data_IF_175258994144
#
_entry.id   IF_175258994144
#
_cell.length_a   1.000
_cell.length_b   1.000
_cell.length_c   1.000
_cell.angle_alpha   90.00
_cell.angle_beta   90.00
_cell.angle_gamma   90.00
#
_symmetry.space_group_name_H-M   'P 1'
#
loop_
_entity.id
_entity.type
_entity.pdbx_description
1 polymer ?
#
# COMPACT_ATOMS: atom_id res chain seq x y z
N UNK A 1 -17.13 11.42 -3.14
CA UNK A 1 -18.24 10.00 -2.97
C UNK A 1 -17.07 8.68 -2.39
N UNK A 2 -17.63 8.36 -1.18
CA UNK A 2 -16.50 6.85 -0.23
C UNK A 2 -16.00 6.01 -0.99
N UNK A 3 -16.61 6.05 -2.61
CA UNK A 3 -15.78 4.98 -3.62
C UNK A 3 -14.62 5.36 -4.01
N UNK A 4 -14.03 6.88 -3.87
CA UNK A 4 -13.32 7.08 -4.65
C UNK A 4 -11.65 7.24 -3.44
N UNK A 5 -12.47 7.13 -2.04
CA UNK A 5 -10.96 6.74 -0.74
C UNK A 5 -10.92 5.04 -1.39
N UNK A 6 -12.02 4.38 -1.39
CA UNK A 6 -11.27 3.30 -1.67
C UNK A 6 -10.40 2.04 -2.62
N UNK A 7 -11.00 2.96 -3.52
CA UNK A 7 -10.31 3.22 -5.40
C UNK A 7 -8.93 3.15 -5.05
N UNK A 8 -8.52 4.31 -4.68
CA UNK A 8 -7.02 4.86 -4.37
C UNK A 8 -6.12 3.79 -3.17
N UNK A 9 -6.45 3.16 -2.64
CA UNK A 9 -5.74 2.51 -1.84
C UNK A 9 -5.08 0.99 -2.46
N UNK A 10 -6.76 0.43 -3.72
CA UNK A 10 -6.53 -0.67 -4.11
C UNK A 10 -5.86 -0.27 -5.97
N UNK A 11 -5.51 0.75 -6.15
CA UNK A 11 -4.58 1.22 -7.15
C UNK A 11 -3.48 0.97 -6.92
N UNK A 12 -2.89 1.61 -5.61
CA UNK A 12 -1.73 1.99 -5.46
C UNK A 12 -1.35 0.39 -5.08
N UNK A 13 -1.94 -0.58 -4.68
CA UNK A 13 -1.77 -2.15 -4.22
C UNK A 13 -1.53 -2.67 -5.68
N UNK A 14 -2.26 -2.52 -6.52
CA UNK A 14 -2.33 -3.30 -8.06
C UNK A 14 -0.85 -2.89 -9.38
N UNK A 15 -1.12 -1.17 -8.94
CA UNK A 15 0.31 -0.60 -9.10
C UNK A 15 1.65 -0.56 -8.66
N UNK A 16 1.91 -0.33 -7.86
CA UNK A 16 3.22 0.29 -6.64
C UNK A 16 3.56 -1.12 -6.06
N UNK A 17 3.24 -1.97 -5.92
CA UNK A 17 3.25 -3.72 -5.53
C UNK A 17 2.89 -4.52 -5.95
N UNK A 18 2.93 -4.63 -7.40
CA UNK A 18 2.49 -5.13 -8.52
C UNK A 18 1.87 -6.98 -8.25
N UNK A 19 0.58 -6.44 -7.06
CA UNK A 19 -0.11 -7.33 -6.64
C UNK A 19 -1.61 -7.58 -7.92
N UNK A 20 -0.96 -8.05 -9.12
CA UNK A 20 -2.06 -8.13 -10.02
C UNK A 20 -2.50 -9.93 -10.11
N UNK A 21 -2.26 -10.86 -9.75
CA UNK A 21 -2.40 -12.57 -9.66
C UNK A 21 -2.43 -12.82 -7.80
N UNK A 22 -4.01 -13.32 -7.39
CA UNK A 22 -3.91 -14.10 -6.41
C UNK A 22 -3.13 -15.00 -6.18
N UNK A 23 -2.39 -15.58 -4.99
CA UNK A 23 -1.53 -16.74 -5.14
C UNK A 23 -3.04 -17.80 -4.20
N UNK A 24 -3.31 -18.53 -4.94
CA UNK A 24 -4.11 -19.65 -5.11
C UNK A 24 -4.23 -21.16 -3.83
N UNK A 25 -2.49 -20.83 -3.60
CA UNK A 25 -1.81 -21.85 -2.83
C UNK A 25 -1.92 -21.27 -1.53
N UNK A 26 -2.36 -22.05 -0.38
CA UNK A 26 -2.64 -21.34 0.92
C UNK A 26 -2.66 -19.66 1.65
N UNK A 27 -4.23 -20.62 1.69
CA UNK A 27 -5.76 -19.22 1.84
C UNK A 27 -4.89 -18.27 3.23
N UNK A 28 -4.14 -18.78 4.52
CA UNK A 28 -3.91 -17.76 5.21
C UNK A 28 -2.25 -16.93 4.92
N UNK A 29 -1.99 -18.04 3.74
CA UNK A 29 -0.55 -16.61 3.64
C UNK A 29 -0.92 -15.90 2.89
N UNK A 30 -2.12 -16.05 1.88
CA UNK A 30 -2.79 -14.57 0.87
C UNK A 30 -2.83 -14.11 1.60
N UNK A 31 -4.10 -14.07 2.82
CA UNK A 31 -4.61 -13.36 3.74
C UNK A 31 -3.66 -12.03 4.20
N UNK A 32 -2.55 -12.74 4.96
CA UNK A 32 -1.38 -12.05 5.42
C UNK A 32 -0.80 -11.29 4.74
N UNK A 33 -0.45 -11.46 3.40
CA UNK A 33 0.22 -10.75 1.83
C UNK A 33 -0.77 -9.28 1.59
N UNK A 34 -1.85 -9.82 1.73
CA UNK A 34 -2.97 -8.77 1.46
C UNK A 34 -3.20 -7.88 2.60
N UNK A 35 -2.80 -8.20 3.70
CA UNK A 35 -3.02 -7.48 5.05
C UNK A 35 -1.81 -6.66 4.82
N UNK A 36 -0.57 -6.94 4.83
CA UNK A 36 0.47 -6.37 4.70
C UNK A 36 0.36 -5.19 3.38
N UNK A 37 0.12 -5.85 2.56
CA UNK A 37 0.23 -4.51 1.43
C UNK A 37 -0.85 -3.58 1.59
N UNK A 38 -1.94 -3.79 2.13
CA UNK A 38 -2.59 -2.64 2.53
C UNK A 38 -2.18 -2.01 3.46
N UNK A 39 -1.31 -2.81 4.97
CA UNK A 39 -0.59 -1.70 5.49
C UNK A 39 0.64 -0.66 4.50
N UNK A 40 1.24 -1.38 3.92
CA UNK A 40 1.93 -0.62 3.43
C UNK A 40 1.64 0.35 2.27
N UNK A 41 0.36 0.02 2.02
CA UNK A 41 -0.57 1.07 0.94
C UNK A 41 -0.57 2.44 1.76
N UNK A 42 -1.17 2.49 2.98
CA UNK A 42 -1.72 3.24 3.82
C UNK A 42 -0.22 4.46 4.12
N UNK A 43 0.69 3.53 4.58
CA UNK A 43 2.30 3.73 4.40
C UNK A 43 2.57 5.07 2.99
N UNK A 44 2.76 4.37 2.68
CA UNK A 44 2.92 5.02 0.97
C UNK A 44 1.89 5.87 0.85
N UNK A 45 0.59 6.19 0.95
CA UNK A 45 -0.33 7.40 0.66
C UNK A 45 0.27 8.20 2.10
N UNK A 46 0.70 8.00 2.91
CA UNK A 46 0.74 9.28 4.00
C UNK A 46 2.75 9.38 3.98
N UNK A 47 3.18 9.01 2.52
CA UNK A 47 4.54 9.39 2.31
C UNK A 47 5.13 10.90 2.43
N UNK A 48 4.28 11.62 2.01
CA UNK A 48 4.40 13.26 1.65
C UNK A 48 4.23 13.49 3.17
N UNK A 49 3.87 13.51 3.72
CA UNK A 49 3.12 14.24 5.81
C UNK A 49 4.50 13.16 6.30
N UNK A 50 5.51 12.33 6.09
CA UNK A 50 6.13 11.12 6.79
C UNK A 50 7.42 12.10 6.62
N UNK A 51 7.75 12.30 4.91
CA UNK A 51 8.98 12.82 4.75
C UNK A 51 8.96 14.12 4.82
N UNK A 52 8.56 15.24 5.70
CA UNK A 52 9.01 16.31 6.02
C UNK A 52 9.59 16.19 7.44
N UNK A 53 9.82 15.05 7.54
CA UNK A 53 9.85 14.47 9.46
C UNK A 53 11.40 13.85 9.03
N UNK A 54 12.21 13.81 7.91
CA UNK A 54 13.45 13.69 6.87
C UNK A 54 14.11 14.59 6.23
N UNK A 55 13.09 16.23 6.46
CA UNK A 55 13.83 17.27 6.45
C UNK A 55 14.83 18.21 6.75
N UNK A 56 16.01 16.59 6.83
CA UNK A 56 17.24 17.49 7.94
C UNK A 56 18.59 16.79 7.26
N UNK A 57 18.96 16.53 6.19
CA UNK A 57 20.11 16.66 5.70
C UNK A 57 20.21 17.11 4.20
N UNK A 58 20.52 18.41 4.40
CA UNK A 58 21.02 19.11 3.25
C UNK A 58 22.50 18.79 3.02
N UNK A 59 23.06 17.95 2.12
CA UNK A 59 24.04 17.82 1.98
C UNK A 59 24.31 19.43 0.70
#
# INVERSE_FOLDING_TARGET
SVRAKVEHPFRVIKRQFGYTKVRYRGLAKNMAHVLTLFALSNLWMKRKQLLPAMGGVRL
#
